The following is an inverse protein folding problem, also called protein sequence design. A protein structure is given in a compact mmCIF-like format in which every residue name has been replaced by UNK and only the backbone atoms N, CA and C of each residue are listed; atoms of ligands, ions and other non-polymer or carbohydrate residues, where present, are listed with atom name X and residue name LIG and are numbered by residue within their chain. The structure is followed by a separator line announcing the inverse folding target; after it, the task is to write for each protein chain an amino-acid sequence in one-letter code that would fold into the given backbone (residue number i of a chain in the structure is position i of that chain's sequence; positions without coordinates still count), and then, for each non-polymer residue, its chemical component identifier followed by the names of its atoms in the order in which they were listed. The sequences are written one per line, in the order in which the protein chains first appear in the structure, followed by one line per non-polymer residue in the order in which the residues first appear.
data_IF_962132257338
#
_entry.id   IF_962132257338
#
_cell.length_a   1.000
_cell.length_b   1.000
_cell.length_c   1.000
_cell.angle_alpha   90.00
_cell.angle_beta   90.00
_cell.angle_gamma   90.00
#
_symmetry.space_group_name_H-M   'P 1'
#
loop_
_entity.id
_entity.type
_entity.pdbx_description
1 polymer ?
#
# COMPACT_ATOMS: atom_id res chain seq x y z
N UNK A 1 -27.45 -5.04 12.00
CA UNK A 1 -26.86 -5.32 10.60
C UNK A 1 -25.78 -4.33 10.53
N UNK A 2 -24.52 -5.34 10.64
CA UNK A 2 -23.20 -4.53 11.45
C UNK A 2 -22.48 -5.00 9.72
N UNK A 3 -22.15 -3.40 9.54
CA UNK A 3 -21.16 -3.52 8.52
C UNK A 3 -20.10 -3.83 8.89
N UNK A 4 -19.51 -5.19 8.98
CA UNK A 4 -18.53 -5.41 9.10
C UNK A 4 -17.39 -4.70 7.86
N UNK A 5 -16.07 -4.62 8.01
CA UNK A 5 -14.85 -3.71 6.79
C UNK A 5 -14.96 -5.21 5.44
N UNK A 6 -15.63 -5.87 5.43
CA UNK A 6 -15.79 -7.10 4.60
C UNK A 6 -16.78 -6.46 3.03
N UNK A 7 -16.73 -5.08 3.55
CA UNK A 7 -17.21 -4.43 1.96
C UNK A 7 -15.80 -3.66 1.21
N UNK A 8 -15.03 -4.37 1.36
CA UNK A 8 -13.63 -4.29 0.64
C UNK A 8 -14.46 -5.09 -1.08
N UNK A 9 -15.88 -5.07 -0.97
CA UNK A 9 -15.98 -5.23 -2.57
C UNK A 9 -15.16 -5.34 -3.57
N UNK A 10 -14.15 -6.13 -3.82
CA UNK A 10 -13.29 -6.09 -4.94
C UNK A 10 -12.74 -4.77 -5.55
N UNK A 11 -11.71 -4.21 -4.73
CA UNK A 11 -11.16 -2.93 -4.90
C UNK A 11 -9.89 -3.55 -4.75
N UNK A 12 -9.25 -4.88 -5.63
CA UNK A 12 -8.35 -5.30 -6.07
C UNK A 12 -7.68 -3.97 -6.31
N UNK A 13 -6.17 -4.26 -5.84
CA UNK A 13 -5.11 -2.42 -5.83
C UNK A 13 -4.09 -3.67 -5.26
N UNK A 14 -2.80 -3.58 -6.10
CA UNK A 14 -1.70 -3.79 -5.99
C UNK A 14 -0.76 -2.86 -5.43
N UNK A 15 -0.30 -3.62 -4.34
CA UNK A 15 1.15 -2.41 -3.39
C UNK A 15 2.03 -3.14 -3.89
N UNK A 16 2.81 -1.90 -4.54
CA UNK A 16 4.80 -2.78 -4.68
C UNK A 16 5.21 -1.04 -3.75
N UNK A 17 6.34 -1.51 -2.54
CA UNK A 17 7.40 -0.24 -2.58
C UNK A 17 8.36 -0.67 -3.32
N UNK A 18 9.11 0.64 -3.51
CA UNK A 18 10.56 0.33 -3.88
C UNK A 18 11.63 -0.23 -3.50
N UNK A 19 10.77 -0.28 -1.88
CA UNK A 19 12.79 -0.92 -1.15
C UNK A 19 11.58 -1.27 0.17
N UNK A 20 11.78 -2.78 0.19
CA UNK A 20 11.00 -3.66 1.48
C UNK A 20 12.10 -3.59 2.02
N UNK A 21 13.47 -3.32 2.56
CA UNK A 21 13.98 -3.41 3.51
C UNK A 21 14.02 -1.84 4.38
N UNK A 22 13.78 -0.60 3.58
CA UNK A 22 13.07 0.50 4.33
C UNK A 22 11.53 0.62 4.71
N UNK A 23 10.49 0.24 3.67
CA UNK A 23 8.95 0.25 3.89
C UNK A 23 8.78 -0.81 3.17
N UNK A 24 7.72 -1.60 4.23
CA UNK A 24 6.74 -2.69 3.49
C UNK A 24 5.50 -2.66 3.87
N UNK A 25 4.82 -3.16 2.50
CA UNK A 25 3.02 -2.61 2.40
C UNK A 25 2.76 -3.63 2.34
N UNK A 26 1.49 -4.47 3.15
CA UNK A 26 0.71 -5.36 3.14
C UNK A 26 -0.52 -5.08 2.14
N UNK A 27 -1.08 -6.43 2.02
CA UNK A 27 -2.26 -6.59 1.03
C UNK A 27 -3.53 -5.07 1.23
N UNK A 28 -3.62 -5.04 2.63
CA UNK A 28 -4.48 -4.10 2.84
C UNK A 28 -4.30 -2.29 2.77
N UNK A 29 -3.16 -2.41 2.60
CA UNK A 29 -2.34 -0.88 2.10
C UNK A 29 -1.72 -0.38 3.56
N UNK A 30 -0.99 -1.63 4.14
CA UNK A 30 -0.61 -1.10 5.64
C UNK A 30 1.01 -0.96 5.06
N UNK A 31 1.50 0.35 5.28
CA UNK A 31 2.52 0.70 5.20
C UNK A 31 3.50 0.55 6.41
N UNK A 32 4.10 -0.18 6.50
CA UNK A 32 5.41 -0.32 8.04
C UNK A 32 7.00 0.26 7.66
N UNK A 33 6.96 0.98 8.09
CA UNK A 33 8.45 1.30 8.05
C UNK A 33 9.51 0.65 8.68
N UNK A 34 10.47 -0.26 8.44
CA UNK A 34 11.29 -1.25 8.65
C UNK A 34 12.91 -0.52 8.88
N UNK A 35 13.23 0.29 8.36
CA UNK A 35 14.48 0.92 8.54
C UNK A 35 14.73 2.62 8.27
N UNK A 36 14.90 3.07 8.89
CA UNK A 36 15.43 4.78 8.05
C UNK A 36 16.05 4.43 7.23
N UNK A 37 15.36 5.71 6.25
CA UNK A 37 15.63 5.83 4.67
C UNK A 37 14.22 6.06 4.04
N UNK A 38 14.09 6.36 2.89
CA UNK A 38 13.21 6.46 1.95
C UNK A 38 12.91 5.70 1.16
N UNK A 39 11.40 5.58 1.05
CA UNK A 39 10.70 3.84 0.32
C UNK A 39 9.58 4.57 -0.18
N UNK A 40 9.29 4.46 -1.56
CA UNK A 40 7.93 4.66 -2.32
C UNK A 40 6.95 3.56 -2.66
N UNK A 41 5.62 3.79 -1.72
CA UNK A 41 5.00 2.67 -2.11
C UNK A 41 4.21 3.48 -3.52
N UNK A 42 3.84 2.17 -4.43
CA UNK A 42 3.29 2.84 -5.63
C UNK A 42 1.58 2.17 -5.42
N UNK A 43 0.53 2.10 -5.02
CA UNK A 43 -1.12 1.52 -5.33
C UNK A 43 -1.40 1.59 -6.83
N UNK A 44 -1.87 0.58 -7.15
CA UNK A 44 -2.41 -0.01 -8.78
C UNK A 44 -3.47 -0.55 -8.73
N UNK A 45 -4.84 0.49 -8.97
CA UNK A 45 -6.04 -0.73 -9.25
C UNK A 45 -5.48 -1.58 -10.17
N UNK A 46 -7.04 -2.64 -9.79
CA UNK A 46 -6.49 -4.20 -10.93
C UNK A 46 -7.02 -3.47 -12.43
N UNK A 47 -7.84 -2.82 -12.34
CA UNK A 47 -8.03 -2.57 -14.03
C UNK A 47 -7.11 -1.16 -14.47
N UNK A 48 -6.06 -1.01 -13.56
CA UNK A 48 -4.48 -0.17 -14.04
C UNK A 48 -5.13 0.79 -14.56
N UNK A 49 -6.37 1.36 -14.37
CA UNK A 49 -6.75 2.40 -14.54
C UNK A 49 -6.33 3.59 -14.11
N UNK A 50 -6.26 3.33 -12.37
CA UNK A 50 -5.72 4.37 -11.73
C UNK A 50 -4.39 3.96 -10.83
N UNK A 51 -3.53 5.05 -10.48
CA UNK A 51 -1.95 4.63 -9.74
C UNK A 51 -1.84 5.96 -9.08
N UNK A 52 -1.60 5.36 -7.65
CA UNK A 52 -1.16 6.91 -6.59
C UNK A 52 -0.04 6.17 -6.27
N UNK A 53 0.55 7.31 -5.48
CA UNK A 53 1.96 6.82 -4.94
C UNK A 53 2.45 7.86 -3.77
N UNK A 54 2.96 7.35 -2.91
CA UNK A 54 2.96 7.75 -1.74
C UNK A 54 4.39 7.73 -0.89
N UNK A 55 5.59 8.43 -0.72
CA UNK A 55 6.59 8.31 -0.39
C UNK A 55 6.47 8.16 1.07
N UNK A 56 7.32 7.37 1.64
CA UNK A 56 7.78 6.52 3.22
C UNK A 56 8.74 7.21 3.82
N UNK A 57 8.82 8.44 4.62
CA UNK A 57 10.21 8.82 5.05
C UNK A 57 10.49 7.73 6.09
N UNK A 58 10.91 7.00 7.08
CA UNK A 58 11.16 6.64 7.82
C UNK A 58 12.71 7.45 8.50
N UNK A 59 12.30 8.53 9.75
CA UNK A 59 13.51 9.13 10.27
C UNK A 59 13.45 8.85 11.80
#
# INVERSE_FOLDING_TARGET
MQINPADAANKQVTFKTSDSSIATVSSDGTVTGVKVGSATVTATTDDGGKTATATVTVA
#
